data_IF_650031792898
#
_entry.id   IF_650031792898
#
_cell.length_a   1.000
_cell.length_b   1.000
_cell.length_c   1.000
_cell.angle_alpha   90.00
_cell.angle_beta   90.00
_cell.angle_gamma   90.00
#
_symmetry.space_group_name_H-M   'P 1'
#
loop_
_entity.id
_entity.type
_entity.pdbx_description
1 polymer ?
#
# COMPACT_ATOMS: atom_id res chain seq x y z
N UNK A 1 -30.96 24.74 26.61
CA UNK A 1 -29.58 25.19 25.40
C UNK A 1 -28.93 24.35 24.80
N UNK A 2 -29.49 23.87 23.91
CA UNK A 2 -28.76 23.26 22.13
C UNK A 2 -27.58 23.07 21.96
N UNK A 3 -26.77 22.13 22.53
CA UNK A 3 -25.76 22.22 21.51
C UNK A 3 -25.63 21.28 20.28
N UNK A 4 -25.75 21.83 19.16
CA UNK A 4 -25.84 21.11 18.01
C UNK A 4 -24.16 20.85 17.81
N UNK A 5 -24.08 19.17 17.89
CA UNK A 5 -23.28 19.05 17.31
C UNK A 5 -22.79 18.84 15.94
N UNK A 6 -21.80 19.22 15.75
CA UNK A 6 -22.16 19.52 14.19
C UNK A 6 -21.02 17.82 13.92
N UNK A 7 -21.72 16.98 13.30
CA UNK A 7 -21.68 15.69 12.51
C UNK A 7 -20.39 16.43 11.42
N UNK A 8 -19.26 16.48 12.06
CA UNK A 8 -18.65 16.61 11.03
C UNK A 8 -19.12 15.18 9.98
N UNK A 9 -18.69 15.45 8.05
CA UNK A 9 -19.29 14.87 7.40
C UNK A 9 -17.89 14.19 7.41
N UNK A 10 -17.78 12.44 6.97
CA UNK A 10 -16.57 11.81 6.87
C UNK A 10 -16.88 12.01 5.37
N UNK A 11 -15.58 12.27 4.96
CA UNK A 11 -15.47 12.45 3.82
C UNK A 11 -14.69 11.13 3.38
N UNK A 12 -15.41 9.66 2.88
CA UNK A 12 -15.95 8.75 2.51
C UNK A 12 -14.95 8.87 1.08
N UNK A 13 -13.39 8.61 1.74
CA UNK A 13 -12.25 8.14 0.34
C UNK A 13 -13.11 7.74 -0.59
N UNK A 14 -12.71 8.28 -2.16
CA UNK A 14 -13.46 7.78 -3.43
C UNK A 14 -13.17 6.30 -3.59
N UNK A 15 -13.85 5.08 -3.65
CA UNK A 15 -13.67 4.01 -3.89
C UNK A 15 -13.84 3.51 -5.83
N UNK A 16 -13.56 2.55 -6.22
CA UNK A 16 -13.86 1.83 -7.63
C UNK A 16 -15.07 2.27 -8.23
N UNK A 17 -15.97 2.61 -7.24
CA UNK A 17 -17.22 2.65 -8.00
C UNK A 17 -17.07 4.31 -8.65
N UNK A 18 -16.75 5.14 -7.66
CA UNK A 18 -16.64 6.38 -7.74
C UNK A 18 -14.97 6.33 -9.01
N UNK A 19 -14.27 5.79 -9.22
CA UNK A 19 -13.58 5.91 -10.43
C UNK A 19 -14.06 5.36 -11.71
N UNK A 20 -14.68 4.62 -11.24
CA UNK A 20 -16.07 3.61 -12.94
C UNK A 20 -17.19 4.85 -12.99
N UNK A 21 -17.27 5.38 -12.22
CA UNK A 21 -18.81 6.45 -12.45
C UNK A 21 -17.85 7.36 -13.71
N UNK A 22 -16.78 8.20 -13.05
CA UNK A 22 -16.15 9.47 -13.87
C UNK A 22 -15.50 9.08 -14.80
N UNK A 23 -14.27 7.56 -15.09
CA UNK A 23 -14.41 7.04 -16.41
C UNK A 23 -15.31 6.49 -16.97
N UNK A 24 -16.44 6.29 -17.03
CA UNK A 24 -17.62 6.21 -17.79
C UNK A 24 -17.54 4.51 -17.86
N UNK A 25 -17.01 3.79 -17.42
CA UNK A 25 -16.91 2.48 -17.54
C UNK A 25 -17.43 1.39 -15.96
N UNK A 26 -17.32 -0.11 -16.26
CA UNK A 26 -17.89 -0.81 -15.24
C UNK A 26 -16.81 -0.59 -14.05
N UNK A 27 -17.22 -1.20 -12.61
CA UNK A 27 -16.10 -1.03 -11.53
C UNK A 27 -15.32 -2.79 -11.74
N UNK A 28 -16.16 -3.47 -12.48
CA UNK A 28 -15.13 -4.64 -12.90
C UNK A 28 -14.09 -4.34 -14.12
N UNK A 29 -14.51 -3.71 -15.07
CA UNK A 29 -13.27 -2.56 -15.89
C UNK A 29 -12.32 -2.21 -14.98
N UNK A 30 -12.90 -1.14 -14.33
CA UNK A 30 -11.54 -0.33 -12.99
C UNK A 30 -11.07 -1.68 -12.77
N UNK A 31 -11.42 -2.34 -11.84
CA UNK A 31 -10.60 -3.68 -11.01
C UNK A 31 -9.96 -4.62 -12.27
N UNK A 32 -10.45 -4.75 -13.22
CA UNK A 32 -9.19 -4.96 -14.32
C UNK A 32 -7.86 -4.31 -14.47
N UNK A 33 -8.63 -3.31 -15.21
CA UNK A 33 -7.56 -2.12 -15.24
C UNK A 33 -6.23 -2.33 -13.97
N UNK A 34 -6.61 -1.76 -12.83
CA UNK A 34 -5.34 -2.08 -11.74
C UNK A 34 -5.20 -2.99 -11.66
N UNK A 35 -5.56 -4.28 -11.64
CA UNK A 35 -4.94 -6.20 -11.32
C UNK A 35 -4.36 -6.21 -13.07
N UNK A 36 -4.32 -5.33 -13.80
CA UNK A 36 -3.42 -5.70 -14.71
C UNK A 36 -4.09 -7.28 -15.24
N UNK A 37 -5.27 -7.60 -15.43
CA UNK A 37 -6.13 -9.04 -16.14
C UNK A 37 -6.87 -8.77 -17.09
N UNK A 38 -6.61 -9.65 -17.89
CA UNK A 38 -7.32 -9.73 -19.20
C UNK A 38 -6.92 -8.53 -20.38
N UNK A 39 -7.50 -8.53 -21.48
CA UNK A 39 -7.18 -7.86 -22.68
C UNK A 39 -7.96 -6.19 -22.47
N UNK A 40 -7.80 -5.02 -22.11
CA UNK A 40 -8.43 -3.77 -22.19
C UNK A 40 -7.40 -3.03 -22.92
N UNK A 41 -8.41 -2.41 -23.72
CA UNK A 41 -7.56 -1.23 -24.77
C UNK A 41 -6.76 -0.49 -24.36
N UNK A 42 -5.74 0.29 -24.60
CA UNK A 42 -4.81 1.86 -23.99
C UNK A 42 -6.08 3.19 -23.85
N UNK A 43 -6.71 3.42 -24.60
CA UNK A 43 -8.07 4.02 -24.15
C UNK A 43 -8.50 4.13 -23.27
N UNK A 44 -8.93 2.62 -22.66
CA UNK A 44 -9.97 2.68 -21.79
C UNK A 44 -8.87 2.39 -20.92
N UNK A 45 -7.48 2.03 -20.35
CA UNK A 45 -6.54 2.35 -19.37
C UNK A 45 -6.33 3.90 -18.82
N UNK A 46 -5.79 4.30 -20.21
CA UNK A 46 -6.26 5.86 -19.84
C UNK A 46 -7.52 6.43 -19.56
N UNK A 47 -8.65 6.02 -19.79
CA UNK A 47 -9.42 6.96 -19.02
C UNK A 47 -9.74 6.68 -17.34
N UNK A 48 -9.54 5.20 -17.24
CA UNK A 48 -9.53 4.85 -16.28
C UNK A 48 -8.28 5.50 -14.85
N UNK A 49 -6.96 5.64 -15.26
CA UNK A 49 -5.94 6.52 -14.87
C UNK A 49 -6.54 8.17 -14.82
N UNK A 50 -6.79 8.59 -15.90
CA UNK A 50 -7.54 10.27 -15.84
C UNK A 50 -8.20 10.07 -14.51
N UNK A 51 -9.31 9.71 -14.54
CA UNK A 51 -10.63 9.97 -13.37
C UNK A 51 -9.35 9.34 -11.98
N UNK A 52 -8.89 8.52 -11.90
CA UNK A 52 -7.90 7.91 -10.88
C UNK A 52 -7.37 9.35 -10.16
N UNK A 53 -6.96 9.81 -11.28
CA UNK A 53 -6.25 11.29 -10.53
C UNK A 53 -7.16 12.64 -10.78
N UNK A 54 -8.42 12.48 -11.54
CA UNK A 54 -9.22 13.57 -11.16
C UNK A 54 -10.01 13.65 -9.73
N UNK A 55 -10.45 12.04 -9.39
CA UNK A 55 -10.36 12.04 -7.86
C UNK A 55 -9.85 11.76 -6.77
N UNK A 56 -8.63 11.74 -6.99
CA UNK A 56 -7.62 11.58 -6.15
C UNK A 56 -7.36 10.14 -5.24
N UNK A 57 -8.27 9.39 -6.25
CA UNK A 57 -8.25 7.65 -5.78
C UNK A 57 -6.62 7.07 -5.86
N UNK A 58 -6.29 6.69 -4.90
CA UNK A 58 -5.49 6.00 -4.82
C UNK A 58 -5.40 4.75 -4.41
N UNK A 59 -5.34 3.23 -5.26
CA UNK A 59 -5.82 2.24 -5.26
C UNK A 59 -5.09 1.48 -3.41
N UNK A 60 -5.78 0.64 -2.93
CA UNK A 60 -5.50 0.17 -1.96
C UNK A 60 -4.84 -0.94 -1.84
N UNK A 61 -3.60 -1.04 -1.87
CA UNK A 61 -2.73 -2.15 -2.01
C UNK A 61 -2.60 -3.32 -0.82
N UNK A 62 -3.33 -2.58 -0.07
CA UNK A 62 -3.87 -4.04 1.12
C UNK A 62 -5.31 -4.84 0.71
N UNK A 63 -5.94 -4.12 -0.29
CA UNK A 63 -6.65 -4.91 -1.08
C UNK A 63 -6.71 -5.48 -1.89
N UNK A 64 -6.04 -5.18 -3.10
CA UNK A 64 -4.99 -6.16 -3.67
C UNK A 64 -4.29 -6.89 -3.37
N UNK A 65 -3.41 -6.77 -2.10
CA UNK A 65 -2.68 -7.77 -2.18
C UNK A 65 -3.44 -9.28 -1.26
N UNK A 66 -4.96 -8.97 -0.48
CA UNK A 66 -5.69 -10.17 -0.27
C UNK A 66 -6.27 -10.51 -1.38
N UNK A 67 -6.93 -10.16 -2.51
CA UNK A 67 -7.26 -10.83 -3.97
C UNK A 67 -5.81 -11.50 -4.58
N UNK A 68 -4.38 -10.67 -4.35
CA UNK A 68 -3.11 -11.22 -4.91
C UNK A 68 -2.31 -12.56 -4.09
N UNK A 69 -2.78 -12.66 -2.88
CA UNK A 69 -2.10 -13.02 -1.72
C UNK A 69 -0.71 -12.70 -1.40
N UNK A 70 -0.23 -11.71 -2.10
CA UNK A 70 1.13 -10.74 -1.68
C UNK A 70 0.91 -9.08 -1.65
N UNK A 71 1.67 -8.44 -0.67
CA UNK A 71 1.82 -7.35 -0.72
C UNK A 71 3.22 -7.08 -0.86
N UNK A 72 4.24 -7.91 -1.67
CA UNK A 72 5.20 -7.13 -1.93
C UNK A 72 6.33 -6.83 -1.15
N UNK A 73 6.01 -6.49 0.30
CA UNK A 73 6.33 -6.05 1.42
C UNK A 73 7.54 -6.83 1.82
N UNK A 74 8.40 -6.39 2.53
CA UNK A 74 9.94 -7.51 3.12
C UNK A 74 10.47 -6.47 4.70
N UNK A 75 10.18 -7.34 6.27
CA UNK A 75 10.25 -6.66 7.24
C UNK A 75 12.02 -6.84 7.19
N UNK A 76 12.13 -5.34 8.06
CA UNK A 76 13.85 -5.52 8.45
C UNK A 76 13.79 -5.03 9.82
N UNK A 77 14.18 -6.08 10.80
CA UNK A 77 14.56 -5.67 11.53
C UNK A 77 16.32 -5.56 12.09
N UNK A 78 16.06 -4.15 12.60
CA UNK A 78 17.92 -3.94 12.82
C UNK A 78 17.96 -3.57 14.43
N UNK A 79 19.19 -3.64 15.03
CA UNK A 79 19.15 -3.21 16.41
C UNK A 79 19.39 -1.54 16.29
N UNK A 80 20.21 -0.93 15.54
CA UNK A 80 20.37 0.28 15.77
C UNK A 80 20.59 1.15 14.05
N UNK A 81 19.63 2.09 13.69
CA UNK A 81 19.53 2.50 12.80
C UNK A 81 20.51 3.73 12.28
N UNK A 82 20.97 4.15 13.79
CA UNK A 82 21.80 4.91 13.28
C UNK A 82 23.64 4.28 13.27
N UNK A 83 23.64 3.38 13.59
CA UNK A 83 24.96 2.96 13.32
C UNK A 83 25.11 2.85 11.59
N UNK A 84 26.84 3.31 11.19
CA UNK A 84 27.04 3.27 9.76
C UNK A 84 27.36 2.11 9.48
N UNK A 85 27.23 0.78 9.71
CA UNK A 85 27.68 -0.56 9.21
C UNK A 85 26.22 -0.69 9.15
N UNK A 86 24.82 -0.73 10.14
CA UNK A 86 23.95 -1.15 9.41
C UNK A 86 22.85 0.09 8.58
N UNK A 87 22.97 0.82 8.48
CA UNK A 87 22.74 1.60 7.34
C UNK A 87 23.12 1.94 5.96
N UNK A 88 24.36 1.40 6.10
CA UNK A 88 24.69 0.87 4.22
C UNK A 88 24.06 -0.63 4.05
N UNK A 89 24.15 -1.04 5.32
CA UNK A 89 23.16 -2.71 4.63
C UNK A 89 21.72 -2.53 4.49
N UNK A 90 21.14 -1.20 5.04
CA UNK A 90 19.49 -1.28 5.03
C UNK A 90 19.38 0.02 3.50
N UNK A 91 20.45 0.31 2.93
CA UNK A 91 20.80 1.08 1.93
C UNK A 91 20.49 0.56 0.55
N UNK A 92 21.50 -0.75 0.48
CA UNK A 92 21.64 -1.84 -0.32
C UNK A 92 20.73 -2.94 -0.63
N UNK A 93 19.66 -3.17 0.91
CA UNK A 93 19.12 -3.80 0.83
C UNK A 93 17.58 -3.74 -0.16
N UNK A 94 17.43 -2.22 0.77
CA UNK A 94 16.28 -1.48 -0.17
C UNK A 94 16.28 -1.38 -1.43
N UNK A 95 17.22 -1.09 -1.88
CA UNK A 95 17.86 -0.46 -3.16
C UNK A 95 17.60 -1.76 -3.77
N UNK A 96 18.17 -2.98 -3.63
CA UNK A 96 17.60 -3.71 -4.33
C UNK A 96 16.01 -4.71 -4.38
N UNK A 97 15.47 -4.32 -2.99
CA UNK A 97 13.86 -4.90 -2.77
C UNK A 97 13.63 -4.02 -3.79
N UNK A 98 13.87 -2.55 -3.34
CA UNK A 98 12.73 -1.39 -4.90
C UNK A 98 12.53 -1.46 -6.48
N UNK A 99 14.07 -2.23 -7.06
CA UNK A 99 14.56 -2.33 -8.57
C UNK A 99 13.80 -4.36 -8.19
N UNK A 100 13.52 -4.72 -7.56
CA UNK A 100 12.73 -5.91 -7.43
C UNK A 100 10.79 -5.59 -7.25
N UNK A 101 10.87 -4.85 -7.26
CA UNK A 101 9.37 -3.92 -7.14
C UNK A 101 8.62 -4.71 -5.79
N UNK A 102 9.57 -4.86 -4.64
CA UNK A 102 9.16 -5.12 -3.35
C UNK A 102 9.37 -3.81 -2.23
N UNK A 103 8.88 -3.29 -1.73
CA UNK A 103 8.94 -2.44 -0.27
C UNK A 103 9.60 -3.04 0.81
N UNK A 104 10.22 -2.24 1.76
CA UNK A 104 10.82 -2.34 2.66
C UNK A 104 10.47 -1.71 4.19
N UNK A 105 9.72 -2.79 5.07
CA UNK A 105 9.21 -1.57 6.49
C UNK A 105 10.76 -2.14 7.41
N UNK A 106 10.94 -1.16 7.67
CA UNK A 106 12.10 -0.90 8.90
C UNK A 106 11.67 -0.83 9.99
N UNK A 107 12.18 -1.90 11.05
CA UNK A 107 12.19 -2.14 12.18
C UNK A 107 13.71 -2.01 13.38
N UNK A 108 13.50 -1.00 13.64
CA UNK A 108 14.42 -0.22 14.99
C UNK A 108 14.26 -1.32 16.60
N UNK A 109 15.00 -2.07 16.74
CA UNK A 109 14.75 -2.88 18.12
C UNK A 109 15.67 -2.36 19.01
N UNK A 110 16.63 -0.95 18.77
CA UNK A 110 17.17 -1.02 19.96
C UNK A 110 18.27 -1.76 20.75
N UNK A 111 18.14 -3.30 20.32
CA UNK A 111 19.20 -4.15 20.84
C UNK A 111 18.13 -4.81 21.84
N UNK A 112 16.83 -4.59 21.91
CA UNK A 112 15.70 -5.33 22.90
C UNK A 112 15.01 -6.02 22.49
N UNK A 113 15.27 -7.45 23.15
CA UNK A 113 14.43 -8.75 22.60
C UNK A 113 13.09 -8.16 23.14
N UNK A 114 12.43 -8.04 23.58
CA UNK A 114 10.77 -7.77 23.98
C UNK A 114 10.57 -6.87 22.79
N UNK A 115 11.29 -5.98 22.02
CA UNK A 115 10.80 -4.87 21.09
C UNK A 115 10.96 -5.78 19.59
N UNK A 116 12.06 -6.78 19.43
CA UNK A 116 12.44 -7.46 18.31
C UNK A 116 10.75 -8.77 18.38
N UNK A 117 10.72 -9.66 18.99
CA UNK A 117 9.34 -10.19 19.26
C UNK A 117 8.05 -9.41 18.97
N UNK A 118 8.15 -8.46 19.43
CA UNK A 118 6.92 -7.12 19.31
C UNK A 118 6.76 -7.22 17.59
N UNK A 119 8.16 -6.72 17.36
CA UNK A 119 8.16 -6.17 15.69
C UNK A 119 7.67 -7.68 14.94
N UNK A 120 8.59 -8.91 15.39
CA UNK A 120 8.13 -10.10 14.49
C UNK A 120 6.93 -10.46 14.33
N UNK A 121 5.59 -10.17 15.76
CA UNK A 121 4.44 -10.56 15.71
C UNK A 121 3.82 -9.57 15.04
N UNK A 122 3.87 -8.58 14.83
CA UNK A 122 3.84 -7.18 14.05
C UNK A 122 3.76 -7.89 12.55
N UNK A 123 4.97 -8.11 11.99
CA UNK A 123 5.33 -7.98 10.53
C UNK A 123 4.39 -9.46 10.15
N UNK A 124 4.47 -10.50 10.81
CA UNK A 124 3.44 -11.45 10.76
C UNK A 124 2.10 -11.41 10.54
N UNK A 125 1.57 -10.45 11.37
CA UNK A 125 -0.08 -10.25 11.53
C UNK A 125 -0.06 -9.31 10.12
N UNK A 126 0.77 -8.23 9.66
CA UNK A 126 0.67 -7.74 8.33
C UNK A 126 0.92 -8.23 7.51
N UNK A 127 1.14 -9.00 7.33
CA UNK A 127 0.95 -10.12 5.96
C UNK A 127 2.13 -10.01 4.95
N UNK A 128 3.38 -9.49 5.84
CA UNK A 128 4.99 -9.12 4.93
C UNK A 128 5.05 -10.36 3.89
N UNK A 129 5.67 -10.46 3.37
CA UNK A 129 6.11 -11.75 2.29
C UNK A 129 7.69 -12.63 2.59
N UNK A 130 8.64 -11.37 3.58
CA UNK A 130 9.28 -12.00 4.12
C UNK A 130 10.23 -11.07 5.35
#
# INVERSE_FOLDING_TARGET
MAREGARSKDTAKPGIKEVAAVAGVSPTTVSRVLNNRGYISQETRDKVHAAMKRINYTPNDIARAMLNGRLNLIGMIVPYVSSPFHAQVVQVIEHTLAENGFKMLLCNSANRPELERSYIDMLRRNMVDG
#
